data_IF_980631190894
#
_entry.id   IF_980631190894
#
_cell.length_a   1.000
_cell.length_b   1.000
_cell.length_c   1.000
_cell.angle_alpha   90.00
_cell.angle_beta   90.00
_cell.angle_gamma   90.00
#
_symmetry.space_group_name_H-M   'P 1'
#
loop_
_entity.id
_entity.type
_entity.pdbx_description
1 polymer ?
#
# COMPACT_ATOMS: atom_id res chain seq x y z
N UNK A 1 1.04 10.25 -8.76
CA UNK A 1 0.43 10.46 -7.77
C UNK A 1 -0.78 10.13 -7.28
N UNK A 2 -1.12 9.46 -5.80
CA UNK A 2 -2.19 9.40 -5.53
C UNK A 2 -2.62 10.66 -4.34
N UNK A 3 -4.24 11.05 -4.62
CA UNK A 3 -4.93 11.76 -3.55
C UNK A 3 -6.17 11.07 -3.08
N UNK A 4 -5.64 11.46 -2.02
CA UNK A 4 -6.73 10.98 -0.47
C UNK A 4 -7.28 11.79 -0.37
N UNK A 5 -8.65 11.47 -0.53
CA UNK A 5 -9.37 12.70 0.11
C UNK A 5 -10.59 12.75 1.12
N UNK A 6 -10.27 13.32 2.10
CA UNK A 6 -11.03 12.88 3.42
C UNK A 6 -11.49 14.59 3.99
N UNK A 7 -12.73 14.00 4.13
CA UNK A 7 -14.10 15.60 3.56
C UNK A 7 -13.52 16.64 3.12
N UNK A 8 -13.18 17.40 3.33
CA UNK A 8 -12.65 18.56 2.22
C UNK A 8 -11.21 18.38 1.97
N UNK A 9 -10.46 18.29 2.76
CA UNK A 9 -9.11 17.91 2.59
C UNK A 9 -8.76 17.05 1.65
N UNK A 10 -7.80 17.01 0.92
CA UNK A 10 -6.60 16.25 -0.39
C UNK A 10 -5.04 15.80 0.47
N UNK A 11 -4.68 14.85 0.48
CA UNK A 11 -3.84 14.89 0.84
C UNK A 11 -2.75 13.89 -0.58
N UNK A 12 -1.66 14.56 -0.51
CA UNK A 12 -1.09 14.06 -1.89
C UNK A 12 0.13 12.57 -1.33
N UNK A 13 -0.58 11.64 -1.83
CA UNK A 13 0.31 10.41 -1.62
C UNK A 13 1.56 9.83 -2.22
N UNK A 14 3.08 9.42 -1.96
CA UNK A 14 4.01 9.69 -3.11
C UNK A 14 5.42 8.49 -1.90
N UNK A 15 5.47 7.32 -2.54
CA UNK A 15 6.42 6.64 -2.00
C UNK A 15 7.47 7.02 -2.08
N UNK A 16 8.42 7.39 -1.38
CA UNK A 16 9.54 8.22 -1.27
C UNK A 16 10.51 6.70 -1.13
N UNK A 17 11.92 6.60 -1.71
CA UNK A 17 12.57 5.64 -1.44
C UNK A 17 12.46 4.92 0.02
N UNK A 18 13.61 6.34 1.05
CA UNK A 18 14.28 5.56 2.06
C UNK A 18 13.06 5.44 3.00
N UNK A 19 11.76 6.01 2.93
CA UNK A 19 10.43 6.05 3.93
C UNK A 19 9.98 4.27 4.20
N UNK A 20 9.53 4.35 2.48
CA UNK A 20 8.74 3.07 2.15
C UNK A 20 10.51 1.74 2.49
N UNK A 21 11.11 2.10 1.83
CA UNK A 21 12.89 0.85 2.40
C UNK A 21 12.95 0.68 4.21
N UNK A 22 12.69 2.05 4.15
CA UNK A 22 12.67 1.64 6.21
C UNK A 22 11.79 0.97 7.19
N UNK A 23 10.23 1.35 6.20
CA UNK A 23 9.03 0.79 7.14
C UNK A 23 9.40 -0.57 6.23
N UNK A 24 10.00 -1.29 5.90
CA UNK A 24 10.12 -2.64 5.24
C UNK A 24 8.03 -2.81 4.51
N UNK A 25 8.46 -2.00 3.99
CA UNK A 25 6.75 -2.15 3.30
C UNK A 25 6.06 -3.11 2.53
N UNK A 26 7.13 -2.85 1.37
CA UNK A 26 6.88 -4.27 0.37
C UNK A 26 6.64 -5.56 0.62
N UNK A 27 7.63 -5.71 1.67
CA UNK A 27 7.74 -7.04 2.18
C UNK A 27 5.99 -7.33 2.89
N UNK A 28 6.08 -6.36 3.77
CA UNK A 28 4.49 -6.70 4.31
C UNK A 28 3.50 -6.74 4.20
N UNK A 29 3.61 -5.40 2.73
CA UNK A 29 2.00 -5.89 1.94
C UNK A 29 1.85 -7.47 1.59
N UNK A 30 3.25 -7.88 0.62
CA UNK A 30 3.21 -9.46 -0.16
C UNK A 30 2.89 -10.18 0.56
N UNK A 31 3.29 -10.26 2.44
CA UNK A 31 3.10 -11.23 3.23
C UNK A 31 1.61 -11.08 3.40
N UNK A 32 0.99 -9.53 3.70
CA UNK A 32 -0.81 -9.62 3.72
C UNK A 32 -1.52 -10.20 2.56
N UNK A 33 -0.72 -9.90 1.46
CA UNK A 33 -1.59 -10.27 0.19
C UNK A 33 -1.31 -12.23 0.51
N UNK A 34 -0.31 -12.61 0.84
CA UNK A 34 0.03 -13.78 0.71
C UNK A 34 -1.21 -15.21 1.69
N UNK A 35 -1.15 -13.90 2.82
CA UNK A 35 -2.13 -14.35 4.18
C UNK A 35 -3.51 -14.62 3.40
N UNK A 36 -3.78 -13.76 2.87
CA UNK A 36 -5.13 -13.10 2.38
C UNK A 36 -5.45 -14.52 1.52
N UNK A 37 -4.66 -15.25 0.82
CA UNK A 37 -4.89 -15.56 -0.54
C UNK A 37 -4.85 -17.58 0.09
N UNK A 38 -4.63 -17.42 0.95
CA UNK A 38 -4.53 -18.64 1.67
C UNK A 38 -4.93 -19.65 3.10
N UNK A 39 -6.11 -18.72 2.96
CA UNK A 39 -7.13 -18.89 4.27
C UNK A 39 -8.37 -19.55 3.80
N UNK A 40 -8.71 -20.32 4.84
CA UNK A 40 -10.00 -21.66 4.39
C UNK A 40 -11.02 -21.27 5.32
N UNK A 41 -10.75 -20.76 6.83
CA UNK A 41 -11.63 -20.62 8.28
C UNK A 41 -12.05 -18.78 7.89
N UNK A 42 -13.45 -18.65 7.90
CA UNK A 42 -13.71 -17.52 8.53
C UNK A 42 -12.92 -16.46 9.77
N UNK A 43 -12.83 -17.24 10.42
CA UNK A 43 -12.13 -16.48 11.48
C UNK A 43 -10.65 -16.48 11.17
N UNK A 44 -9.64 -17.28 10.15
CA UNK A 44 -8.43 -16.79 10.12
C UNK A 44 -8.72 -15.54 9.14
N UNK A 45 -9.95 -15.64 8.10
CA UNK A 45 -10.08 -14.21 7.31
C UNK A 45 -10.21 -13.02 8.21
N UNK A 46 -10.95 -12.85 8.90
CA UNK A 46 -11.19 -11.45 9.63
C UNK A 46 -9.65 -11.21 10.35
N UNK A 47 -8.94 -12.22 11.08
CA UNK A 47 -7.57 -11.60 11.85
C UNK A 47 -7.12 -11.23 10.60
N UNK A 48 -6.39 -11.63 9.42
CA UNK A 48 -5.90 -11.72 8.18
C UNK A 48 -6.53 -10.05 8.13
N UNK A 49 -7.85 -9.89 8.05
CA UNK A 49 -8.31 -8.12 7.56
C UNK A 49 -8.05 -7.50 8.75
N UNK A 50 -7.58 -8.08 10.02
CA UNK A 50 -7.07 -7.01 10.79
C UNK A 50 -6.14 -6.65 10.91
N UNK A 51 -5.30 -7.58 10.29
CA UNK A 51 -3.63 -7.31 9.89
C UNK A 51 -3.92 -6.34 8.75
N UNK A 52 -4.32 -6.75 7.71
CA UNK A 52 -4.38 -5.62 6.45
C UNK A 52 -4.63 -4.32 7.30
N UNK A 53 -5.94 -4.16 7.99
CA UNK A 53 -6.40 -2.68 8.26
C UNK A 53 -5.32 -1.84 9.62
N UNK A 54 -4.65 -2.56 10.06
CA UNK A 54 -3.27 -2.30 10.72
C UNK A 54 -2.55 -1.81 9.92
N UNK A 55 -2.22 -2.20 8.59
CA UNK A 55 -0.97 -1.89 7.98
C UNK A 55 -1.60 -0.74 6.95
N UNK A 56 -2.57 -0.21 6.61
CA UNK A 56 -3.17 0.57 6.01
C UNK A 56 -2.99 2.07 6.55
N UNK A 57 -2.71 2.43 7.78
CA UNK A 57 -2.46 3.38 8.50
C UNK A 57 -0.79 3.86 8.04
N UNK A 58 0.08 2.85 8.39
CA UNK A 58 1.33 2.89 8.36
C UNK A 58 1.63 2.68 6.62
N UNK A 59 1.01 2.39 5.75
CA UNK A 59 0.91 2.77 4.78
C UNK A 59 0.78 4.09 3.96
N UNK A 60 -0.32 4.46 4.48
CA UNK A 60 -0.54 5.82 4.20
C UNK A 60 0.58 7.41 4.77
N UNK A 61 0.67 6.53 6.00
CA UNK A 61 2.00 7.58 6.92
C UNK A 61 3.35 7.68 5.87
N UNK A 62 3.87 6.63 5.61
CA UNK A 62 4.58 6.62 4.59
C UNK A 62 4.46 6.96 3.70
N UNK A 63 3.67 7.36 2.97
CA UNK A 63 3.21 7.78 1.92
C UNK A 63 2.95 9.37 2.06
N UNK A 64 2.43 9.92 3.11
CA UNK A 64 2.71 11.67 3.34
C UNK A 64 4.11 11.61 3.80
N UNK A 65 4.90 10.89 3.72
CA UNK A 65 6.84 11.52 4.25
C UNK A 65 7.03 12.77 2.89
N UNK A 66 6.69 12.62 1.66
CA UNK A 66 7.49 13.59 0.73
C UNK A 66 6.59 14.76 0.88
N UNK A 67 5.01 14.94 0.80
CA UNK A 67 4.42 15.93 0.33
C UNK A 67 3.65 16.90 1.97
N UNK A 68 3.72 15.98 3.07
CA UNK A 68 2.99 16.08 4.41
C UNK A 68 4.09 16.45 5.53
N UNK A 69 5.43 16.58 5.30
CA UNK A 69 6.42 16.42 6.39
C UNK A 69 6.20 17.45 7.08
N UNK A 70 4.98 18.27 6.74
CA UNK A 70 5.29 19.45 8.36
C UNK A 70 4.32 18.71 9.43
N UNK A 71 2.98 18.11 9.23
CA UNK A 71 1.94 17.66 9.74
C UNK A 71 2.39 15.97 9.99
N UNK A 72 3.22 15.48 9.35
CA UNK A 72 3.17 13.60 9.77
C UNK A 72 4.58 13.59 9.59
N UNK A 73 5.59 14.36 9.61
CA UNK A 73 7.18 13.92 9.54
C UNK A 73 6.97 13.28 10.47
N UNK A 74 8.15 12.43 10.68
CA UNK A 74 8.82 11.31 11.51
C UNK A 74 10.33 10.52 11.20
N UNK A 75 11.62 10.36 11.96
CA UNK A 75 12.79 9.74 11.39
C UNK A 75 12.67 8.63 10.98
N UNK A 76 13.01 8.56 10.07
CA UNK A 76 12.62 7.05 9.11
C UNK A 76 13.77 6.49 9.95
N UNK A 77 15.27 6.84 10.53
CA UNK A 77 15.80 6.12 11.20
C UNK A 77 16.02 5.29 12.21
N UNK A 78 15.22 6.68 13.20
CA UNK A 78 14.94 6.67 14.74
C UNK A 78 13.56 5.75 15.04
N UNK A 79 13.21 6.59 14.15
CA UNK A 79 11.39 6.30 14.07
C UNK A 79 11.09 7.13 15.30
N UNK A 80 11.75 7.64 15.79
CA UNK A 80 11.60 9.34 16.41
C UNK A 80 10.17 10.17 15.97
N UNK A 81 9.00 10.35 16.75
CA UNK A 81 7.71 11.26 16.48
C UNK A 81 6.59 10.44 15.81
N UNK A 82 7.40 8.82 15.60
CA UNK A 82 6.08 7.80 14.63
C UNK A 82 5.24 7.93 15.34
N UNK A 83 5.33 7.23 16.53
CA UNK A 83 4.11 7.38 17.30
C UNK A 83 2.65 8.05 17.20
N UNK A 84 3.16 9.18 17.27
CA UNK A 84 2.28 10.70 17.52
C UNK A 84 1.94 10.84 16.04
N UNK A 85 2.73 10.98 14.92
CA UNK A 85 2.10 11.04 13.52
C UNK A 85 1.01 9.75 13.30
N UNK A 86 1.42 8.92 13.39
CA UNK A 86 0.58 7.53 12.98
C UNK A 86 -0.93 7.35 14.14
N UNK A 87 -0.47 8.36 15.20
CA UNK A 87 -2.08 8.10 16.06
C UNK A 87 -3.14 9.44 15.02
N UNK A 88 -2.31 10.27 14.56
CA UNK A 88 -2.77 11.27 13.37
C UNK A 88 -3.85 10.55 12.21
N UNK A 89 -2.80 9.66 11.63
CA UNK A 89 -3.54 8.97 10.54
C UNK A 89 -4.68 8.26 11.28
N UNK A 90 -4.51 7.46 12.18
CA UNK A 90 -5.92 7.03 12.33
C UNK A 90 -7.26 7.84 12.87
N UNK A 91 -6.64 9.04 13.23
CA UNK A 91 -7.93 9.93 13.04
C UNK A 91 -7.88 10.11 11.72
N UNK A 92 -7.53 10.45 11.31
CA UNK A 92 -8.12 10.62 9.53
C UNK A 92 -8.80 9.57 8.74
N UNK A 93 -8.44 7.99 9.43
CA UNK A 93 -9.43 6.75 9.41
C UNK A 93 -10.39 6.87 9.75
N UNK A 94 -10.44 7.58 11.09
CA UNK A 94 -12.04 7.68 11.52
C UNK A 94 -13.02 8.51 10.67
N UNK A 95 -12.57 9.54 10.53
CA UNK A 95 -12.98 10.36 9.30
C UNK A 95 -13.08 10.10 8.09
N UNK A 96 -12.45 9.37 7.29
CA UNK A 96 -12.52 8.59 6.15
C UNK A 96 -13.76 7.69 6.28
N UNK A 97 -13.91 6.78 7.37
CA UNK A 97 -15.31 6.06 7.55
C UNK A 97 -16.54 6.65 7.63
N UNK A 98 -16.27 7.75 8.14
CA UNK A 98 -17.41 8.84 8.24
C UNK A 98 -18.68 9.01 7.12
N UNK A 99 -17.73 8.65 5.74
CA UNK A 99 -18.26 8.80 4.06
C UNK A 99 -18.67 7.58 3.71
N UNK A 100 -20.16 7.66 3.08
CA UNK A 100 -20.57 6.78 2.63
C UNK A 100 -19.80 6.31 1.64
N UNK A 101 -19.02 6.78 0.64
CA UNK A 101 -18.13 6.39 -0.42
C UNK A 101 -16.91 5.76 0.41
N UNK A 102 -16.64 5.50 1.52
CA UNK A 102 -15.30 4.78 1.99
C UNK A 102 -15.68 3.34 1.74
N UNK A 103 -14.21 2.68 1.45
CA UNK A 103 -14.20 1.42 0.53
C UNK A 103 -12.83 1.39 1.02
N UNK A 104 -13.13 -0.09 2.21
CA UNK A 104 -11.12 -0.33 2.33
C UNK A 104 -10.37 -0.70 1.48
N UNK A 105 -11.22 -1.81 0.75
CA UNK A 105 -10.33 -2.86 -0.26
C UNK A 105 -9.78 -1.90 -1.89
N UNK A 106 -11.00 -0.85 -1.85
CA UNK A 106 -10.16 0.04 -3.10
C UNK A 106 -9.11 1.26 -2.51
N UNK A 107 -9.56 1.32 -0.73
CA UNK A 107 -8.16 2.36 -1.10
C UNK A 107 -7.18 1.42 -0.88
N UNK A 108 -6.98 0.34 -0.12
CA UNK A 108 -5.62 -0.38 -0.35
C UNK A 108 -5.24 -0.49 -1.89
N UNK A 109 -6.12 -1.32 -2.75
CA UNK A 109 -5.73 -0.99 -3.98
C UNK A 109 -4.69 -0.11 -4.22
N UNK A 110 -5.59 1.27 -4.22
CA UNK A 110 -5.49 2.62 -4.87
C UNK A 110 -3.80 2.81 -4.25
N UNK A 111 -3.63 2.42 -3.35
CA UNK A 111 -2.11 2.74 -2.48
C UNK A 111 -0.97 1.24 -3.08
N UNK A 112 -1.49 0.56 -3.05
CA UNK A 112 -0.78 -0.55 -3.35
C UNK A 112 0.05 -0.14 -4.90
N UNK A 113 -1.33 0.35 -5.72
CA UNK A 113 -0.88 0.84 -7.24
C UNK A 113 -0.02 1.71 -7.05
N UNK A 114 -0.11 3.24 -6.28
CA UNK A 114 0.68 3.98 -6.21
C UNK A 114 1.67 3.81 -6.03
N UNK A 115 2.49 2.39 -5.31
CA UNK A 115 3.48 2.45 -4.74
C UNK A 115 4.55 1.58 -5.92
N UNK A 116 3.44 0.79 -6.55
CA UNK A 116 4.32 -0.13 -7.45
C UNK A 116 4.29 0.27 -9.09
N UNK A 117 3.04 1.13 -9.34
CA UNK A 117 3.20 1.84 -10.66
C UNK A 117 3.95 3.42 -10.72
N UNK A 118 3.65 3.80 -10.06
CA UNK A 118 3.80 5.28 -10.29
C UNK A 118 5.42 5.76 -9.06
N UNK A 119 5.53 5.51 -8.34
CA UNK A 119 7.04 5.64 -8.05
C UNK A 119 8.36 5.32 -8.23
N UNK A 120 9.24 5.15 -7.49
CA UNK A 120 10.39 4.80 -7.36
C UNK A 120 10.50 3.48 -8.29
N UNK A 121 9.60 2.35 -7.38
CA UNK A 121 9.49 0.80 -8.34
C UNK A 121 8.60 0.90 -9.62
N UNK A 122 8.25 1.69 -10.08
CA UNK A 122 7.58 1.77 -11.53
C UNK A 122 8.32 1.30 -12.79
N UNK A 123 9.85 1.58 -12.98
CA UNK A 123 10.33 0.45 -14.26
C UNK A 123 10.52 -0.80 -13.86
N UNK A 124 10.76 -1.01 -12.81
CA UNK A 124 11.47 -2.15 -12.29
C UNK A 124 10.23 -2.62 -12.52
N UNK A 125 8.80 -2.82 -11.60
CA UNK A 125 7.51 -3.09 -11.70
C UNK A 125 7.11 -3.83 -12.89
N UNK A 126 7.16 -2.41 -14.14
CA UNK A 126 6.43 -2.28 -15.74
C UNK A 126 7.57 -3.68 -16.22
N UNK A 127 8.80 -3.86 -16.46
CA UNK A 127 10.00 -4.58 -16.85
C UNK A 127 9.41 -6.40 -16.37
N UNK A 128 8.99 -6.59 -14.99
CA UNK A 128 8.69 -7.42 -14.12
C UNK A 128 7.39 -8.09 -15.33
N UNK A 129 6.64 -6.77 -15.41
CA UNK A 129 5.37 -7.06 -16.04
C UNK A 129 5.30 -7.82 -17.46
N UNK A 130 6.35 -7.18 -18.01
CA UNK A 130 6.96 -7.48 -19.56
C UNK A 130 7.24 -8.59 -19.44
N UNK A 131 8.57 -8.94 -18.54
CA UNK A 131 9.29 -10.52 -18.67
C UNK A 131 7.92 -11.83 -18.62
N UNK A 132 6.98 -11.18 -17.33
CA UNK A 132 6.04 -12.60 -17.38
C UNK A 132 5.07 -12.72 -18.80
N UNK A 133 4.98 -11.41 -19.36
CA UNK A 133 3.88 -11.49 -20.20
C UNK A 133 4.60 -12.23 -21.88
N UNK A 134 5.47 -12.05 -21.94
CA UNK A 134 6.95 -12.85 -23.06
C UNK A 134 7.02 -14.06 -22.36
N UNK A 135 7.04 -14.66 -21.26
CA UNK A 135 6.94 -15.96 -20.62
C UNK A 135 5.82 -16.49 -21.00
N UNK A 136 4.58 -16.01 -20.67
CA UNK A 136 3.22 -16.11 -21.02
C UNK A 136 2.95 -16.96 -22.19
N UNK A 137 3.46 -16.09 -23.17
CA UNK A 137 3.47 -15.92 -24.56
C UNK A 137 4.01 -16.96 -25.25
N UNK A 138 5.21 -17.22 -25.14
CA UNK A 138 6.15 -18.52 -24.79
C UNK A 138 5.65 -19.68 -24.55
N UNK A 139 5.08 -20.24 -23.25
CA UNK A 139 4.59 -21.17 -22.82
C UNK A 139 3.00 -21.68 -23.67
N UNK A 140 1.90 -20.18 -24.03
CA UNK A 140 1.09 -20.89 -24.76
C UNK A 140 1.15 -20.90 -26.42
N UNK A 141 2.22 -20.29 -27.42
CA UNK A 141 2.46 -21.18 -28.07
C UNK A 141 3.33 -22.52 -27.91
N UNK A 142 4.01 -23.09 -27.11
CA UNK A 142 4.56 -24.42 -26.93
C UNK A 142 3.11 -24.85 -27.04
N UNK A 143 2.39 -25.27 -26.23
CA UNK A 143 1.27 -25.78 -25.81
C UNK A 143 0.29 -26.08 -27.41
N UNK A 144 0.27 -24.91 -28.47
CA UNK A 144 -0.20 -24.52 -29.61
C UNK A 144 0.51 -25.85 -30.49
N UNK A 145 1.66 -25.97 -30.33
CA UNK A 145 2.09 -26.73 -31.11
C UNK A 145 1.76 -28.46 -30.98
N UNK A 146 1.43 -28.79 -30.08
CA UNK A 146 1.25 -29.69 -29.74
C UNK A 146 -0.19 -30.43 -29.88
#
# INVERSE_FOLDING_TARGET
>A
MYKLKIKEKEYDIKFGYKPTLKANLISRMVQAGNHVSQVEQEADTLLQLEEMLLLIPEIILVGLQKNHKEEFGYDCDTEEGKTAALDKVFEMMDEYFESEEADILQLYNDLQKEMLSEGFLKSMFQREMAEQKKSNKKATKKTAQN
#
